data_IF_171259273306
#
_entry.id   IF_171259273306
#
_cell.length_a   1.000
_cell.length_b   1.000
_cell.length_c   1.000
_cell.angle_alpha   90.00
_cell.angle_beta   90.00
_cell.angle_gamma   90.00
#
_symmetry.space_group_name_H-M   'P 1'
#
loop_
_entity.id
_entity.type
_entity.pdbx_description
1 polymer ?
#
# COMPACT_ATOMS: atom_id res chain seq x y z
N UNK A 1 -22.86 71.63 -23.31
CA UNK A 1 -24.01 72.79 -22.06
C UNK A 1 -22.93 72.04 -21.21
N UNK A 2 -22.71 73.06 -21.00
CA UNK A 2 -22.53 73.07 -19.16
C UNK A 2 -22.41 72.12 -17.67
N UNK A 3 -21.40 72.59 -17.37
CA UNK A 3 -20.31 73.27 -16.52
C UNK A 3 -20.33 72.60 -14.94
N UNK A 4 -19.05 71.83 -14.36
CA UNK A 4 -18.28 73.01 -13.81
C UNK A 4 -18.40 72.72 -12.54
N UNK A 5 -18.02 71.84 -11.47
CA UNK A 5 -17.16 72.64 -10.53
C UNK A 5 -16.47 71.61 -9.60
N UNK A 6 -15.17 71.33 -9.58
CA UNK A 6 -14.60 71.56 -8.07
C UNK A 6 -14.90 71.37 -6.70
N UNK A 7 -14.55 70.28 -6.10
CA UNK A 7 -13.93 70.89 -4.98
C UNK A 7 -13.28 69.79 -4.36
N UNK A 8 -11.60 69.87 -4.38
CA UNK A 8 -10.56 69.04 -3.28
C UNK A 8 -11.15 69.04 -2.19
N UNK A 9 -10.83 68.21 -1.21
CA UNK A 9 -10.57 67.92 -0.08
C UNK A 9 -9.64 66.77 0.57
N UNK A 10 -7.78 67.21 0.83
CA UNK A 10 -7.52 66.14 1.40
C UNK A 10 -7.94 66.07 2.67
N UNK A 11 -8.35 65.02 3.00
CA UNK A 11 -8.21 64.51 4.43
C UNK A 11 -7.32 63.19 4.64
N UNK A 12 -5.82 63.58 5.29
CA UNK A 12 -5.19 62.28 5.88
C UNK A 12 -6.07 61.54 7.10
N UNK A 13 -5.62 60.35 6.74
CA UNK A 13 -6.44 60.04 8.29
C UNK A 13 -5.45 58.27 8.07
N UNK A 14 -4.01 58.51 8.51
CA UNK A 14 -3.79 57.34 9.57
C UNK A 14 -4.00 56.18 8.77
N UNK A 15 -2.62 55.25 8.91
CA UNK A 15 -2.18 53.77 8.53
C UNK A 15 -2.56 52.83 10.33
N UNK A 16 -3.59 52.24 9.17
CA UNK A 16 -3.92 51.10 10.17
C UNK A 16 -3.07 49.73 9.75
N UNK A 17 -2.32 49.36 10.42
CA UNK A 17 -1.29 48.25 9.54
C UNK A 17 -2.29 47.27 10.54
N UNK A 18 -2.86 46.54 10.14
CA UNK A 18 -3.46 45.01 10.50
C UNK A 18 -2.28 44.26 9.93
N UNK A 19 -1.71 44.14 11.35
CA UNK A 19 -0.72 42.62 11.27
C UNK A 19 -1.34 42.03 11.32
N UNK A 20 -2.00 41.06 10.47
CA UNK A 20 -2.93 40.13 10.48
C UNK A 20 -1.66 38.65 10.82
N UNK A 21 -2.06 38.52 11.93
CA UNK A 21 -1.31 37.45 12.91
C UNK A 21 -1.73 35.66 11.97
N UNK A 22 -1.00 35.42 11.05
CA UNK A 22 -1.57 34.26 10.40
C UNK A 22 -1.08 33.00 11.73
N UNK A 23 -2.06 32.70 12.20
CA UNK A 23 -1.75 31.55 13.06
C UNK A 23 -1.88 30.44 12.59
N UNK A 24 -0.02 30.55 12.10
CA UNK A 24 0.13 28.83 11.63
C UNK A 24 -0.32 27.96 12.38
N UNK A 25 -1.82 27.31 11.95
CA UNK A 25 -2.08 25.87 12.62
C UNK A 25 -0.82 25.35 12.60
N UNK A 26 -0.35 24.40 13.63
CA UNK A 26 0.32 23.12 13.20
C UNK A 26 -0.29 22.50 12.08
N UNK A 27 0.63 21.93 11.19
CA UNK A 27 -0.18 20.52 10.57
C UNK A 27 0.11 19.77 11.32
N UNK A 28 -1.87 19.10 11.54
CA UNK A 28 -1.64 18.07 12.38
C UNK A 28 -0.69 17.14 11.72
N UNK A 29 0.42 16.62 12.53
CA UNK A 29 1.21 15.15 11.98
C UNK A 29 0.45 14.19 11.83
N UNK A 30 -0.20 13.80 10.50
CA UNK A 30 -0.60 12.82 10.19
C UNK A 30 -0.12 11.42 10.67
N UNK A 31 -1.16 10.69 11.83
CA UNK A 31 -0.17 9.65 12.57
C UNK A 31 0.24 8.92 11.04
N UNK A 32 1.29 7.69 11.41
CA UNK A 32 2.03 7.07 10.52
C UNK A 32 0.93 6.10 9.80
N UNK A 33 0.98 6.45 8.73
CA UNK A 33 -0.13 5.29 7.60
C UNK A 33 0.52 3.88 8.49
N UNK A 34 -0.20 3.15 8.96
CA UNK A 34 -0.49 1.61 9.20
C UNK A 34 -1.14 0.81 8.22
N UNK A 35 -0.34 0.28 7.95
CA UNK A 35 -0.54 -0.91 6.86
C UNK A 35 -2.24 -1.40 6.67
N UNK A 36 -2.83 -1.69 7.91
CA UNK A 36 -4.38 -1.51 8.16
C UNK A 36 -4.70 -0.62 8.02
N UNK A 37 -4.58 0.49 7.79
CA UNK A 37 -5.36 1.65 7.04
C UNK A 37 -5.05 1.53 6.13
N UNK A 38 -3.87 1.94 5.11
CA UNK A 38 -3.74 1.21 3.91
C UNK A 38 -4.44 0.31 3.10
N UNK A 39 -4.65 -0.65 3.76
CA UNK A 39 -5.35 -1.61 3.55
C UNK A 39 -6.60 -1.30 3.42
N UNK A 40 -7.35 -0.77 4.19
CA UNK A 40 -8.80 -0.54 4.15
C UNK A 40 -9.31 0.20 3.56
N UNK A 41 -8.53 1.19 2.49
CA UNK A 41 -9.03 1.48 1.60
C UNK A 41 -8.55 1.06 0.24
N UNK A 42 -8.37 -0.46 0.46
CA UNK A 42 -8.24 -0.81 -1.31
C UNK A 42 -9.40 -1.70 -1.67
N UNK A 43 -9.65 -1.70 -2.58
CA UNK A 43 -10.63 -2.67 -3.37
C UNK A 43 -9.95 -3.79 -3.79
N UNK A 44 -10.67 -4.88 -2.81
CA UNK A 44 -10.68 -6.24 -2.96
C UNK A 44 -11.76 -7.05 -4.19
N UNK A 45 -10.90 -7.74 -4.76
CA UNK A 45 -11.83 -8.22 -5.92
C UNK A 45 -12.68 -9.75 -5.34
N UNK A 46 -11.77 -10.09 -3.77
CA UNK A 46 -12.25 -11.60 -3.50
C UNK A 46 -13.26 -10.69 -2.65
N UNK A 47 -13.80 -12.05 -2.01
CA UNK A 47 -14.79 -11.73 -0.71
C UNK A 47 -13.85 -11.29 0.44
N UNK A 48 -13.04 -12.67 0.83
CA UNK A 48 -11.59 -12.58 1.77
C UNK A 48 -11.31 -10.94 2.11
N UNK A 49 -11.39 -10.53 2.83
CA UNK A 49 -10.31 -9.50 3.42
C UNK A 49 -8.83 -10.23 4.12
N UNK A 50 -8.18 -9.75 4.01
CA UNK A 50 -6.78 -9.41 5.19
C UNK A 50 -7.12 -9.85 6.63
N UNK A 51 -6.58 -10.64 7.11
CA UNK A 51 -6.51 -10.36 8.20
C UNK A 51 -5.88 -9.14 9.50
N UNK A 52 -6.28 -8.43 10.10
CA UNK A 52 -5.73 -7.50 10.57
C UNK A 52 -5.18 -7.68 11.84
N UNK A 53 -4.17 -6.56 11.86
CA UNK A 53 -3.16 -6.61 12.59
C UNK A 53 -2.43 -7.66 12.44
N UNK A 54 -1.39 -8.03 11.18
CA UNK A 54 -0.44 -8.72 11.09
C UNK A 54 0.83 -8.26 11.41
N UNK A 55 1.96 -9.24 11.73
CA UNK A 55 2.80 -8.16 12.19
C UNK A 55 3.50 -7.60 10.67
N UNK A 56 3.59 -8.99 9.69
CA UNK A 56 4.26 -8.26 8.14
C UNK A 56 3.01 -8.52 7.31
N UNK A 57 2.98 -8.20 6.25
CA UNK A 57 2.30 -8.76 4.70
C UNK A 57 3.26 -8.31 3.84
N UNK A 58 2.87 -9.54 3.10
CA UNK A 58 3.30 -10.45 2.26
C UNK A 58 2.69 -10.50 0.82
N UNK A 59 2.69 -8.90 0.20
CA UNK A 59 2.26 -8.88 -1.40
C UNK A 59 2.84 -9.99 -2.63
N UNK A 60 2.03 -11.02 -3.34
CA UNK A 60 2.69 -11.71 -3.93
C UNK A 60 2.12 -11.32 -5.39
N UNK A 61 2.83 -10.83 -6.19
CA UNK A 61 2.72 -10.02 -7.79
C UNK A 61 2.60 -11.65 -8.42
N UNK A 62 1.27 -11.96 -9.19
CA UNK A 62 1.01 -12.96 -9.96
C UNK A 62 -0.11 -12.76 -11.39
N UNK A 63 -0.07 -13.75 -12.22
CA UNK A 63 -1.18 -13.66 -13.30
C UNK A 63 -1.47 -14.89 -13.82
N UNK A 64 -2.76 -15.18 -13.98
CA UNK A 64 -3.05 -16.32 -14.62
C UNK A 64 -2.36 -16.97 -16.11
N UNK A 65 -1.65 -16.11 -16.73
CA UNK A 65 -0.44 -16.45 -17.65
C UNK A 65 0.70 -16.35 -17.49
N UNK A 66 0.72 -16.58 -16.07
CA UNK A 66 2.36 -16.51 -15.96
C UNK A 66 2.60 -17.85 -15.30
N UNK A 67 3.61 -18.76 -16.28
CA UNK A 67 4.17 -19.92 -15.81
C UNK A 67 4.67 -20.19 -14.54
N UNK A 68 5.86 -19.40 -14.39
CA UNK A 68 6.27 -19.45 -13.10
C UNK A 68 6.07 -19.18 -11.98
N UNK A 69 4.59 -18.09 -12.01
CA UNK A 69 3.76 -17.98 -10.70
C UNK A 69 2.82 -19.07 -10.53
N UNK A 70 2.21 -19.97 -11.09
CA UNK A 70 1.33 -21.13 -11.15
C UNK A 70 2.10 -22.29 -10.63
N UNK A 71 3.49 -22.12 -11.01
CA UNK A 71 4.23 -23.10 -10.13
C UNK A 71 4.88 -22.57 -8.81
N UNK A 72 4.38 -21.53 -8.22
CA UNK A 72 4.80 -21.19 -6.86
C UNK A 72 3.78 -20.94 -5.82
N UNK A 73 2.24 -20.93 -6.43
CA UNK A 73 1.36 -20.43 -5.83
C UNK A 73 0.91 -21.42 -4.81
N UNK A 74 1.06 -22.97 -5.35
CA UNK A 74 0.65 -24.04 -4.64
C UNK A 74 1.41 -23.84 -3.14
N UNK A 75 2.95 -23.61 -3.87
CA UNK A 75 3.68 -23.48 -2.11
C UNK A 75 3.60 -22.53 -0.99
N UNK A 76 3.19 -21.05 -1.62
CA UNK A 76 2.41 -20.41 -0.79
C UNK A 76 1.60 -20.59 -0.03
N UNK A 77 0.42 -21.66 -1.03
CA UNK A 77 -0.90 -21.86 0.33
C UNK A 77 -0.31 -22.92 1.01
N UNK A 78 0.46 -23.42 0.39
CA UNK A 78 0.92 -25.01 1.89
C UNK A 78 1.74 -23.91 2.90
N UNK A 79 2.15 -23.70 2.80
CA UNK A 79 3.61 -22.49 4.00
C UNK A 79 2.48 -21.60 4.50
N UNK A 80 0.95 -20.84 4.53
CA UNK A 80 0.57 -20.37 4.88
C UNK A 80 0.10 -20.12 5.94
N UNK A 81 -0.40 -21.52 6.03
CA UNK A 81 -1.08 -21.79 7.72
C UNK A 81 0.45 -21.10 8.69
N UNK A 82 1.45 -22.04 7.97
CA UNK A 82 2.87 -21.68 8.62
C UNK A 82 3.36 -20.58 9.20
N UNK A 83 3.37 -19.70 7.81
CA UNK A 83 3.46 -18.13 7.98
C UNK A 83 2.99 -17.26 9.07
N UNK A 84 1.18 -17.47 9.49
CA UNK A 84 0.58 -16.83 10.02
C UNK A 84 0.54 -17.57 11.67
N UNK A 85 0.69 -18.36 11.52
CA UNK A 85 1.57 -19.32 13.41
C UNK A 85 2.57 -18.73 13.42
N UNK A 86 3.90 -18.75 12.90
CA UNK A 86 4.76 -18.67 13.25
C UNK A 86 5.68 -17.14 13.35
N UNK A 87 4.97 -16.29 12.45
CA UNK A 87 5.67 -14.86 11.68
C UNK A 87 4.03 -13.89 12.15
N UNK A 88 3.02 -14.31 12.10
CA UNK A 88 1.64 -13.70 12.07
C UNK A 88 1.89 -13.18 10.99
N UNK A 89 2.26 -13.55 9.34
CA UNK A 89 2.43 -12.55 8.11
C UNK A 89 0.75 -13.00 7.74
N UNK A 90 0.36 -12.00 7.09
CA UNK A 90 -0.66 -12.20 5.70
C UNK A 90 0.15 -11.80 4.69
N UNK A 91 -0.91 -12.50 3.58
CA UNK A 91 -0.48 -12.43 2.59
C UNK A 91 -1.69 -11.91 1.43
N UNK A 92 -1.37 -11.21 0.86
CA UNK A 92 -2.08 -10.60 -0.44
C UNK A 92 -1.87 -10.61 -1.78
N UNK A 93 -2.45 -10.84 -2.78
CA UNK A 93 -2.44 -11.11 -4.07
C UNK A 93 -1.96 -9.57 -4.74
N UNK A 94 -1.83 -9.53 -5.52
CA UNK A 94 -1.63 -8.47 -6.84
C UNK A 94 -1.82 -8.94 -8.24
N UNK A 95 -2.76 -8.92 -8.68
CA UNK A 95 -3.03 -9.48 -10.18
C UNK A 95 -2.64 -9.07 -11.19
N UNK A 96 -1.71 -9.11 -12.20
CA UNK A 96 -1.45 -8.62 -13.41
C UNK A 96 -2.29 -9.10 -14.26
N UNK A 97 -3.50 -9.82 -13.97
CA UNK A 97 -4.50 -10.39 -15.16
C UNK A 97 -4.63 -9.28 -15.92
N UNK A 98 -5.52 -9.07 -17.12
CA UNK A 98 -5.93 -7.71 -17.34
C UNK A 98 -7.49 -8.05 -17.07
N UNK A 99 -8.05 -8.86 -17.20
CA UNK A 99 -9.88 -8.57 -16.02
C UNK A 99 -9.96 -8.97 -14.64
N UNK A 100 -10.86 -8.92 -14.22
CA UNK A 100 -11.20 -9.20 -12.70
C UNK A 100 -11.54 -10.65 -12.65
N UNK A 101 -12.09 -11.15 -13.86
CA UNK A 101 -12.45 -12.49 -13.83
C UNK A 101 -11.53 -13.80 -14.18
N UNK A 102 -10.35 -13.07 -15.09
CA UNK A 102 -9.46 -13.64 -15.53
C UNK A 102 -8.47 -13.75 -13.91
N UNK A 103 -8.53 -12.69 -13.56
CA UNK A 103 -7.83 -13.25 -11.76
C UNK A 103 -8.48 -14.16 -10.69
N UNK A 104 -9.89 -14.13 -10.93
CA UNK A 104 -10.83 -14.94 -9.98
C UNK A 104 -10.81 -15.96 -10.66
N UNK A 105 -10.93 -16.83 -11.78
CA UNK A 105 -10.74 -17.84 -12.57
C UNK A 105 -9.78 -18.34 -11.74
N UNK A 106 -8.70 -18.14 -12.20
CA UNK A 106 -7.05 -18.15 -11.78
C UNK A 106 -7.16 -18.20 -10.10
N UNK A 107 -7.57 -17.28 -9.51
CA UNK A 107 -7.59 -18.01 -7.55
C UNK A 107 -8.58 -19.13 -7.33
N UNK A 108 -9.11 -19.26 -8.14
CA UNK A 108 -10.53 -20.13 -8.06
C UNK A 108 -9.81 -21.65 -7.97
N UNK A 109 -9.48 -21.56 -9.34
CA UNK A 109 -8.53 -22.58 -9.81
C UNK A 109 -7.65 -23.42 -9.01
N UNK A 110 -7.05 -22.47 -8.47
CA UNK A 110 -5.89 -22.45 -7.22
C UNK A 110 -6.34 -22.62 -5.91
N UNK A 111 -7.34 -22.74 -5.83
CA UNK A 111 -7.95 -22.78 -3.95
C UNK A 111 -7.47 -22.03 -3.56
N UNK A 112 -6.90 -20.77 -4.04
CA UNK A 112 -6.39 -19.51 -3.35
C UNK A 112 -6.90 -19.12 -1.99
N UNK A 113 -6.31 -19.02 -0.22
CA UNK A 113 -7.11 -18.53 0.54
C UNK A 113 -7.12 -17.15 0.89
N UNK A 114 -6.56 -16.61 -0.28
CA UNK A 114 -5.79 -14.79 0.11
C UNK A 114 -6.68 -14.46 -0.33
N UNK A 115 -6.91 -12.81 0.14
CA UNK A 115 -7.02 -11.38 -0.10
C UNK A 115 -6.70 -11.27 -1.55
N UNK A 116 -7.53 -10.33 -2.76
CA UNK A 116 -6.64 -10.35 -3.93
C UNK A 116 -7.26 -8.90 -4.55
N UNK A 117 -6.35 -8.26 -5.26
CA UNK A 117 -6.53 -6.28 -5.74
C UNK A 117 -6.03 -7.06 -6.94
N UNK A 118 -6.87 -5.81 -8.12
CA UNK A 118 -5.98 -5.87 -9.73
C UNK A 118 -4.27 -4.74 -9.62
N UNK A 119 -3.64 -5.11 -9.83
CA UNK A 119 -2.61 -4.41 -10.10
C UNK A 119 -3.12 -2.87 -10.42
N UNK A 120 -3.60 -3.07 -11.61
CA UNK A 120 -4.16 -1.19 -12.33
C UNK A 120 -5.22 -0.70 -11.29
N UNK A 121 -5.98 -1.39 -10.23
CA UNK A 121 -6.59 -0.83 -9.03
C UNK A 121 -5.76 -0.24 -7.77
N UNK A 122 -4.52 -0.43 -7.84
CA UNK A 122 -3.77 0.35 -6.85
C UNK A 122 -3.22 1.65 -7.41
N UNK A 123 -4.19 2.37 -7.22
CA UNK A 123 -3.97 3.74 -7.47
C UNK A 123 -3.21 4.48 -7.02
N UNK A 124 -2.51 4.94 -7.76
CA UNK A 124 -0.87 5.90 -6.53
C UNK A 124 -1.49 6.40 -5.62
N UNK A 125 -0.90 6.42 -4.49
CA UNK A 125 -1.96 6.65 -2.72
C UNK A 125 -2.87 6.28 -2.16
N UNK A 126 -3.34 5.08 -2.61
CA UNK A 126 -3.95 3.62 -2.35
C UNK A 126 -3.12 2.72 -1.57
N UNK A 127 -2.00 2.36 -1.79
CA UNK A 127 -1.17 1.81 -1.39
C UNK A 127 0.72 1.99 -1.41
N UNK A 128 1.13 1.91 -0.48
CA UNK A 128 2.29 2.46 -0.27
C UNK A 128 3.46 2.41 -1.31
N UNK A 129 4.08 3.28 -1.61
CA UNK A 129 4.53 3.30 -2.66
C UNK A 129 6.04 2.63 -3.23
N UNK A 130 6.17 1.44 -1.86
CA UNK A 130 7.39 0.76 -2.13
C UNK A 130 6.22 -0.49 -2.99
N UNK A 131 5.40 -0.90 -3.16
CA UNK A 131 4.05 -1.18 -3.62
C UNK A 131 3.76 -1.12 -5.31
N UNK A 132 4.31 -0.24 -6.11
CA UNK A 132 3.61 0.45 -7.00
C UNK A 132 4.52 0.11 -8.38
N UNK A 133 5.87 -0.07 -8.12
CA UNK A 133 6.78 -0.35 -8.83
C UNK A 133 7.40 -1.86 -9.04
N UNK A 134 6.70 -2.65 -9.22
CA UNK A 134 6.77 -4.27 -9.37
C UNK A 134 6.26 -4.21 -11.28
N UNK A 135 7.17 -3.78 -11.68
CA UNK A 135 6.76 -4.24 -13.09
C UNK A 135 7.04 -5.75 -13.62
N UNK A 136 6.86 -6.78 -12.93
CA UNK A 136 7.32 -8.21 -13.31
C UNK A 136 7.12 -9.20 -12.40
N UNK A 137 6.23 -10.51 -13.00
CA UNK A 137 5.77 -11.66 -11.71
C UNK A 137 6.23 -13.02 -12.50
N UNK A 138 6.97 -14.06 -11.63
CA UNK A 138 6.30 -13.54 -9.91
C UNK A 138 7.16 -12.67 -9.28
N UNK A 139 6.54 -12.09 -8.49
CA UNK A 139 7.48 -11.08 -7.41
C UNK A 139 7.01 -11.40 -5.83
N UNK A 140 7.78 -11.16 -5.02
CA UNK A 140 7.27 -10.78 -3.70
C UNK A 140 7.86 -9.25 -3.15
N UNK A 141 6.52 -8.68 -2.49
CA UNK A 141 7.05 -7.84 -1.54
C UNK A 141 6.59 -8.10 -0.17
N UNK A 142 7.51 -8.12 0.86
CA UNK A 142 7.20 -7.78 2.44
C UNK A 142 7.11 -6.47 3.18
N UNK A 143 6.27 -6.04 3.63
CA UNK A 143 6.56 -5.04 4.84
C UNK A 143 5.93 -5.50 5.86
N UNK A 144 6.65 -4.45 6.87
CA UNK A 144 6.09 -4.41 8.59
C UNK A 144 4.78 -3.81 8.48
N UNK A 145 3.93 -4.07 9.86
CA UNK A 145 2.97 -3.59 9.85
C UNK A 145 2.90 -1.47 9.60
N UNK A 146 4.08 -1.15 9.79
CA UNK A 146 3.82 0.13 9.64
C UNK A 146 4.14 0.48 8.01
N UNK A 147 4.61 -0.35 7.24
CA UNK A 147 4.34 0.06 5.87
C UNK A 147 6.03 -0.09 5.67
N UNK A 148 6.90 -0.41 6.64
CA UNK A 148 8.45 -0.28 6.45
C UNK A 148 8.85 -1.77 5.58
N UNK A 149 9.39 -1.63 4.45
CA UNK A 149 9.92 -2.67 3.40
C UNK A 149 10.78 -3.11 4.21
N UNK A 150 10.84 -4.56 4.26
CA UNK A 150 11.72 -5.81 4.67
C UNK A 150 12.29 -6.64 3.31
N UNK A 151 11.53 -6.73 2.63
CA UNK A 151 12.04 -7.52 1.35
C UNK A 151 11.26 -7.79 0.36
N UNK A 152 12.37 -7.49 -1.45
CA UNK A 152 11.59 -7.80 -2.11
C UNK A 152 12.46 -8.54 -3.33
N UNK A 153 11.86 -9.24 -4.43
CA UNK A 153 12.22 -10.11 -5.09
C UNK A 153 11.72 -11.10 -5.87
N UNK A 154 11.65 -12.07 -6.39
CA UNK A 154 11.34 -13.29 -6.86
C UNK A 154 10.68 -14.37 -5.76
N UNK A 155 10.02 -14.52 -6.26
CA UNK A 155 9.25 -15.41 -5.22
C UNK A 155 9.85 -16.62 -4.63
N UNK A 156 10.46 -16.49 -3.27
CA UNK A 156 10.65 -17.68 -2.42
C UNK A 156 9.69 -18.22 -1.76
N UNK A 157 10.44 -19.33 -1.01
CA UNK A 157 9.93 -20.40 -0.02
C UNK A 157 9.92 -19.40 0.66
N UNK A 158 8.83 -19.48 1.92
CA UNK A 158 8.80 -18.87 3.12
C UNK A 158 10.41 -19.36 4.13
N UNK A 159 10.62 -20.51 3.81
CA UNK A 159 11.68 -20.86 4.89
C UNK A 159 13.08 -20.62 3.92
N UNK A 160 13.37 -20.14 2.94
CA UNK A 160 14.17 -19.17 2.25
C UNK A 160 14.02 -17.61 2.87
N UNK A 161 12.74 -16.91 2.91
CA UNK A 161 12.59 -15.75 3.07
C UNK A 161 13.10 -15.76 5.08
N UNK A 162 12.47 -16.63 6.01
CA UNK A 162 12.64 -16.68 7.24
C UNK A 162 14.11 -16.53 7.43
N UNK A 163 15.15 -17.44 6.81
CA UNK A 163 16.74 -17.28 7.03
C UNK A 163 17.13 -15.98 6.36
N UNK A 164 17.09 -15.11 6.03
CA UNK A 164 17.21 -13.46 5.47
C UNK A 164 16.61 -13.08 6.38
N UNK A 165 15.60 -13.07 6.86
CA UNK A 165 15.34 -11.79 7.85
C UNK A 165 15.26 -12.14 9.11
N UNK A 166 15.79 -13.18 9.96
CA UNK A 166 16.27 -13.66 11.11
C UNK A 166 17.57 -13.60 11.10
N UNK A 167 17.93 -12.08 12.98
CA UNK A 167 19.64 -12.03 12.88
C UNK A 167 20.19 -12.89 13.00
N UNK A 168 21.44 -13.47 13.07
CA UNK A 168 22.01 -14.47 13.31
C UNK A 168 22.43 -14.19 14.77
N UNK A 169 22.53 -15.63 15.24
CA UNK A 169 22.34 -15.24 16.96
C UNK A 169 23.70 -14.54 17.50
N UNK A 170 23.14 -13.95 18.40
CA UNK A 170 24.19 -13.22 19.05
C UNK A 170 25.46 -14.12 19.33
N UNK A 171 26.50 -13.85 18.92
CA UNK A 171 27.43 -14.65 19.48
C UNK A 171 27.81 -14.12 21.16
N UNK A 172 27.36 -15.16 21.86
CA UNK A 172 27.68 -15.21 23.30
C UNK A 172 28.97 -15.24 23.72
#
# INVERSE_FOLDING_TARGET
MNFIHHIALLLLSTCGICTATETEQPAAAEAPLTMDAAIEKVQFITEKKPTPNAKYYMFFYTASWCSPCRAVMPKIIDEYAKMMADEYMEVIIISFDDTVEEALAYLQKCNSPFAAVMNNSAEPGKMPGCLTDVCSVPHIVVVDSTGKFIYRGHALRYSEWKKRTTPPPSAS
#
